data_IF_276292537488
#
_entry.id   IF_276292537488
#
_cell.length_a   1.000
_cell.length_b   1.000
_cell.length_c   1.000
_cell.angle_alpha   90.00
_cell.angle_beta   90.00
_cell.angle_gamma   90.00
#
_symmetry.space_group_name_H-M   'P 1'
#
loop_
_entity.id
_entity.type
_entity.pdbx_description
1 polymer ?
#
# COMPACT_ATOMS: atom_id res chain seq x y z
N UNK A 1 11.49 -13.79 -5.79
CA UNK A 1 11.59 -12.72 -4.95
C UNK A 1 11.81 -11.10 -5.45
N UNK A 2 12.57 -10.96 -6.41
CA UNK A 2 12.71 -10.09 -7.11
C UNK A 2 11.34 -8.96 -7.49
N UNK A 3 10.43 -9.61 -8.11
CA UNK A 3 9.31 -9.53 -8.47
C UNK A 3 8.19 -9.00 -7.57
N UNK A 4 8.41 -9.98 -6.56
CA UNK A 4 7.15 -9.27 -5.32
C UNK A 4 7.89 -8.57 -4.73
N UNK A 5 9.24 -7.85 -4.42
CA UNK A 5 9.59 -7.06 -3.39
C UNK A 5 9.67 -5.41 -4.63
N UNK A 6 9.42 -5.50 -5.77
CA UNK A 6 9.35 -4.69 -6.47
C UNK A 6 7.58 -4.28 -6.88
N UNK A 7 6.98 -5.60 -6.90
CA UNK A 7 5.50 -5.22 -6.72
C UNK A 7 5.35 -4.62 -5.60
N UNK A 8 5.50 -5.23 -4.03
CA UNK A 8 5.39 -4.54 -2.73
C UNK A 8 5.97 -2.97 -2.74
N UNK A 9 7.37 -2.50 -3.27
CA UNK A 9 7.37 -1.05 -3.59
C UNK A 9 6.77 -0.35 -4.51
N UNK A 10 6.16 -1.03 -5.36
CA UNK A 10 4.69 -0.34 -6.40
C UNK A 10 4.23 0.20 -5.51
N UNK A 11 3.20 -0.48 -4.76
CA UNK A 11 2.38 -0.72 -3.36
C UNK A 11 2.27 0.16 -2.70
N UNK A 12 3.83 0.45 -2.13
CA UNK A 12 4.48 1.57 -0.74
C UNK A 12 4.06 2.88 -1.34
N UNK A 13 4.68 2.80 -3.16
CA UNK A 13 4.73 4.08 -3.97
C UNK A 13 3.41 4.76 -4.08
N UNK A 14 2.59 3.99 -4.44
CA UNK A 14 1.14 4.04 -4.46
C UNK A 14 0.41 5.03 -3.35
N UNK A 15 0.54 4.06 -2.39
CA UNK A 15 -0.09 4.46 -0.77
C UNK A 15 0.59 5.69 -0.49
N UNK A 16 1.57 6.34 -0.47
CA UNK A 16 2.99 7.16 -0.53
C UNK A 16 1.83 8.65 -0.72
N UNK A 17 2.05 8.33 -2.48
CA UNK A 17 0.98 9.34 -3.15
C UNK A 17 -0.51 9.50 -2.39
N UNK A 18 -1.32 8.35 -2.18
CA UNK A 18 -2.64 8.55 -1.69
C UNK A 18 -2.80 9.58 -0.52
N UNK A 19 -1.89 9.28 0.19
CA UNK A 19 -1.54 9.95 1.56
C UNK A 19 -1.37 11.20 1.70
N UNK A 20 -0.21 11.40 0.64
CA UNK A 20 -0.04 13.28 0.36
C UNK A 20 -1.09 13.70 -0.13
N UNK A 21 -2.13 13.33 -1.13
CA UNK A 21 -2.95 14.15 -1.78
C UNK A 21 -4.14 13.73 -0.84
N UNK A 22 -4.45 13.27 0.12
CA UNK A 22 -5.39 13.19 0.83
C UNK A 22 -5.06 14.40 1.85
N UNK A 23 -3.40 14.75 2.47
CA UNK A 23 -3.25 15.62 3.36
C UNK A 23 -3.33 17.08 2.64
N UNK A 24 -2.97 17.19 1.52
CA UNK A 24 -2.37 18.53 0.58
C UNK A 24 -3.47 19.16 -0.15
N UNK A 25 -4.70 17.94 -0.24
CA UNK A 25 -5.39 18.82 -0.98
C UNK A 25 -6.52 19.00 -0.80
N UNK A 26 -7.37 20.40 -0.75
CA UNK A 26 -9.04 20.16 -0.68
C UNK A 26 -9.62 19.53 -1.01
N UNK A 27 -10.02 18.49 -0.25
CA UNK A 27 -10.95 17.26 -0.70
C UNK A 27 -12.42 17.32 0.68
N UNK A 28 -13.57 17.30 -0.24
CA UNK A 28 -14.59 17.32 0.11
C UNK A 28 -14.95 16.14 1.50
N UNK A 29 -15.67 16.17 2.54
CA UNK A 29 -15.83 14.98 3.13
C UNK A 29 -16.02 13.77 2.91
N UNK A 30 -16.80 13.30 1.51
CA UNK A 30 -17.19 12.19 1.58
C UNK A 30 -16.15 11.65 0.08
N UNK A 31 -15.53 12.78 -0.29
CA UNK A 31 -13.89 12.25 -1.13
C UNK A 31 -12.38 12.09 -0.02
N UNK A 32 -12.62 12.43 1.24
CA UNK A 32 -11.61 12.29 1.95
C UNK A 32 -11.97 10.86 2.46
N UNK A 33 -13.11 10.75 2.92
CA UNK A 33 -13.75 9.34 3.23
C UNK A 33 -13.57 8.28 2.43
N UNK A 34 -13.80 8.28 1.05
CA UNK A 34 -13.41 7.49 -0.03
C UNK A 34 -12.07 7.07 -0.02
N UNK A 35 -10.92 8.30 0.24
CA UNK A 35 -9.88 8.23 -0.32
C UNK A 35 -9.20 7.02 0.96
N UNK A 36 -9.41 7.60 2.32
CA UNK A 36 -9.07 6.80 3.25
C UNK A 36 -9.21 5.68 3.55
N UNK A 37 -10.59 5.24 2.79
CA UNK A 37 -11.09 3.61 2.39
C UNK A 37 -10.36 2.74 1.54
N UNK A 38 -9.82 3.80 0.50
CA UNK A 38 -8.93 3.47 -0.42
C UNK A 38 -7.62 3.07 0.05
N UNK A 39 -6.79 3.91 0.73
CA UNK A 39 -5.63 4.23 1.24
C UNK A 39 -5.82 3.06 2.36
N UNK A 40 -6.69 2.33 3.14
CA UNK A 40 -7.01 1.15 4.39
C UNK A 40 -6.56 -0.06 2.86
N UNK A 41 -7.47 0.01 2.10
CA UNK A 41 -7.41 -0.98 1.05
C UNK A 41 -5.94 -1.75 0.60
N UNK A 42 -5.46 -0.62 0.20
CA UNK A 42 -4.23 -0.26 -0.77
C UNK A 42 -3.11 -1.14 0.67
N UNK A 43 -2.83 -0.14 1.92
CA UNK A 43 -2.45 -0.17 2.63
C UNK A 43 -2.22 -1.75 3.52
N UNK A 44 -4.22 -2.98 3.05
CA UNK A 44 -3.86 -4.18 3.27
C UNK A 44 -3.57 -5.34 2.65
N UNK A 45 -3.45 -4.92 1.01
CA UNK A 45 -2.96 -5.49 -0.12
C UNK A 45 -1.12 -5.20 0.39
N UNK A 46 -0.89 -4.91 0.18
CA UNK A 46 0.83 -4.15 0.92
C UNK A 46 1.64 -5.01 1.98
N UNK A 47 0.18 -5.26 3.28
CA UNK A 47 0.73 -6.06 4.55
C UNK A 47 0.59 -7.33 3.87
N UNK A 48 -0.14 -7.74 3.06
CA UNK A 48 -0.36 -9.34 2.62
C UNK A 48 0.53 -9.74 1.81
N UNK A 49 1.11 -8.93 0.78
CA UNK A 49 2.39 -9.00 -0.05
C UNK A 49 3.64 -9.21 0.54
N UNK A 50 3.80 -8.07 1.80
CA UNK A 50 5.16 -8.17 2.56
C UNK A 50 4.82 -9.73 3.69
N UNK A 51 3.61 -9.83 4.04
CA UNK A 51 3.60 -11.21 5.06
C UNK A 51 3.94 -12.44 3.76
N UNK A 52 3.76 -12.48 2.53
CA UNK A 52 4.27 -13.46 1.26
C UNK A 52 5.45 -13.28 1.22
N UNK A 53 6.12 -12.33 1.25
CA UNK A 53 7.28 -11.90 1.03
C UNK A 53 8.48 -13.10 2.11
N UNK A 54 8.30 -12.46 3.70
CA UNK A 54 8.76 -12.61 4.24
C UNK A 54 8.23 -14.17 4.53
N UNK A 55 7.49 -15.03 4.51
CA UNK A 55 6.77 -16.87 4.29
C UNK A 55 8.12 -17.42 3.17
N UNK A 56 8.21 -16.63 1.95
CA UNK A 56 8.80 -17.02 1.32
C UNK A 56 10.44 -16.66 1.36
N UNK A 57 10.74 -16.05 2.43
CA UNK A 57 12.37 -16.01 2.45
C UNK A 57 12.50 -16.97 3.48
N UNK A 58 11.37 -17.21 4.35
CA UNK A 58 11.96 -18.53 5.27
C UNK A 58 11.75 -19.54 5.09
N UNK A 59 11.33 -20.32 3.85
CA UNK A 59 11.83 -21.30 2.96
C UNK A 59 12.86 -21.85 2.40
N UNK A 60 13.48 -20.64 2.55
CA UNK A 60 14.94 -20.80 1.73
C UNK A 60 15.96 -20.60 2.65
N UNK A 61 16.15 -20.90 3.72
CA UNK A 61 17.10 -20.85 4.25
C UNK A 61 17.52 -21.67 5.79
#
# INVERSE_FOLDING_TARGET
MRELTNKSASIACELAVLLMVVEECEIDSVGRENLISLARRVSDQLAASMVELNSTGALNG
#
